data_IF_371293088140
#
_entry.id   IF_371293088140
#
_cell.length_a   1.000
_cell.length_b   1.000
_cell.length_c   1.000
_cell.angle_alpha   90.00
_cell.angle_beta   90.00
_cell.angle_gamma   90.00
#
_symmetry.space_group_name_H-M   'P 1'
#
loop_
_entity.id
_entity.type
_entity.pdbx_description
1 polymer ?
#
# COMPACT_ATOMS: atom_id res chain seq x y z
N UNK A 1 -13.38 59.36 26.88
CA UNK A 1 -14.14 61.09 27.69
C UNK A 1 -15.63 60.88 27.19
N UNK A 2 -16.80 60.41 27.96
CA UNK A 2 -17.81 60.56 27.76
C UNK A 2 -18.85 59.91 26.87
N UNK A 3 -19.95 58.88 26.93
CA UNK A 3 -20.95 58.81 27.53
C UNK A 3 -22.19 59.48 27.32
N UNK A 4 -23.00 58.55 27.38
CA UNK A 4 -24.57 58.82 27.13
C UNK A 4 -25.06 58.72 25.49
N UNK A 5 -26.25 57.93 25.59
CA UNK A 5 -27.66 57.04 26.08
C UNK A 5 -28.77 58.60 25.99
N UNK A 6 -29.63 58.53 25.59
CA UNK A 6 -31.34 59.06 25.99
C UNK A 6 -32.13 57.98 25.23
N UNK A 7 -33.00 58.05 26.47
CA UNK A 7 -33.89 56.45 26.47
C UNK A 7 -35.21 57.84 25.70
N UNK A 8 -36.39 57.18 25.74
CA UNK A 8 -37.59 57.28 26.12
C UNK A 8 -38.64 55.97 25.68
N UNK A 9 -39.03 55.32 26.76
CA UNK A 9 -40.75 55.04 27.03
C UNK A 9 -41.69 54.24 26.37
N UNK A 10 -42.38 53.25 26.54
CA UNK A 10 -43.07 52.70 27.70
C UNK A 10 -44.44 52.74 27.21
N UNK A 11 -44.80 51.48 27.70
CA UNK A 11 -46.16 51.15 28.34
C UNK A 11 -46.73 49.58 28.28
N UNK A 12 -46.68 48.54 29.38
CA UNK A 12 -47.76 48.19 30.45
C UNK A 12 -48.72 47.73 29.59
N UNK A 13 -49.33 46.75 30.01
CA UNK A 13 -48.80 45.53 30.91
C UNK A 13 -49.35 44.40 30.73
N UNK A 14 -49.77 43.50 31.66
CA UNK A 14 -49.56 43.07 33.21
C UNK A 14 -49.92 41.77 33.26
N UNK A 15 -49.15 40.69 34.50
CA UNK A 15 -48.85 39.86 35.57
C UNK A 15 -50.57 38.66 35.02
N UNK A 16 -50.19 37.47 34.95
CA UNK A 16 -51.00 36.46 35.73
C UNK A 16 -49.91 35.07 35.67
N UNK A 17 -49.41 34.88 37.32
CA UNK A 17 -48.78 33.56 37.34
C UNK A 17 -49.69 32.65 37.26
N UNK A 18 -50.01 31.07 37.08
CA UNK A 18 -50.75 29.94 37.19
C UNK A 18 -50.03 29.06 36.62
N UNK A 19 -49.46 28.07 38.07
CA UNK A 19 -48.70 26.78 37.69
C UNK A 19 -50.21 26.10 37.50
N UNK A 20 -50.33 24.70 36.87
CA UNK A 20 -50.80 23.49 36.80
C UNK A 20 -50.55 22.63 35.49
N UNK A 21 -50.58 21.73 35.34
CA UNK A 21 -50.86 20.07 35.01
C UNK A 21 -49.78 19.94 33.44
N UNK A 22 -49.08 18.60 33.65
CA UNK A 22 -48.82 17.89 33.07
C UNK A 22 -50.07 17.09 32.13
N UNK A 23 -49.81 17.53 30.65
CA UNK A 23 -50.35 16.60 29.83
C UNK A 23 -49.26 16.33 28.42
N UNK A 24 -48.84 14.86 28.75
CA UNK A 24 -48.22 14.55 27.49
C UNK A 24 -48.91 14.42 26.69
N UNK A 25 -49.12 15.25 25.75
CA UNK A 25 -49.45 14.86 24.27
C UNK A 25 -48.73 13.46 23.37
N UNK A 26 -48.78 12.18 23.53
CA UNK A 26 -48.85 11.58 23.10
C UNK A 26 -49.57 11.90 21.65
N UNK A 27 -48.40 12.14 20.37
CA UNK A 27 -48.81 12.22 19.18
C UNK A 27 -48.89 10.96 18.65
N UNK A 28 -49.91 10.35 17.84
CA UNK A 28 -49.99 9.68 17.26
C UNK A 28 -48.91 9.38 15.79
N UNK A 29 -48.40 7.78 16.51
CA UNK A 29 -47.41 7.23 15.85
C UNK A 29 -48.55 7.32 14.18
N UNK A 30 -48.09 8.43 13.33
CA UNK A 30 -47.99 8.28 11.60
C UNK A 30 -47.44 7.23 11.13
N UNK A 31 -47.79 6.03 10.90
CA UNK A 31 -47.43 4.69 10.38
C UNK A 31 -46.77 5.08 9.14
N UNK A 32 -45.28 5.49 8.86
CA UNK A 32 -44.99 5.71 7.12
C UNK A 32 -45.19 4.49 6.76
N UNK A 33 -46.28 4.38 6.00
CA UNK A 33 -46.23 3.59 5.05
C UNK A 33 -45.68 3.74 3.66
N UNK A 34 -44.45 3.10 4.16
CA UNK A 34 -43.69 3.09 3.13
C UNK A 34 -43.82 2.05 1.71
N UNK A 35 -43.66 2.85 0.44
CA UNK A 35 -44.29 1.99 -0.79
C UNK A 35 -43.37 0.79 -0.84
N UNK A 36 -43.52 -0.28 -1.18
CA UNK A 36 -43.29 -1.45 -1.38
C UNK A 36 -41.87 -1.47 -2.37
N UNK A 37 -41.84 -0.42 -3.04
CA UNK A 37 -40.91 0.12 -3.90
C UNK A 37 -39.38 1.10 -3.64
N UNK A 38 -39.76 1.68 -2.38
CA UNK A 38 -39.13 2.36 -1.39
C UNK A 38 -38.44 1.73 0.00
N UNK A 39 -39.35 0.66 0.42
CA UNK A 39 -38.69 -0.35 1.24
C UNK A 39 -37.76 -1.26 0.34
N UNK A 40 -37.97 -1.57 -0.59
CA UNK A 40 -37.02 -2.63 -1.59
C UNK A 40 -35.64 -1.50 -1.85
N UNK A 41 -35.53 0.09 -1.96
CA UNK A 41 -34.63 0.58 -2.37
C UNK A 41 -33.84 0.87 -1.24
N UNK A 42 -34.51 0.44 -0.27
CA UNK A 42 -33.72 1.11 1.33
C UNK A 42 -33.04 -0.26 1.90
N UNK A 43 -33.93 -1.63 1.29
CA UNK A 43 -32.70 -2.34 1.68
C UNK A 43 -31.84 -2.77 0.60
N UNK A 44 -31.79 -2.58 -0.72
CA UNK A 44 -31.09 -2.01 -1.59
C UNK A 44 -29.72 -1.63 -1.39
N UNK A 45 -30.10 -0.51 -0.77
CA UNK A 45 -28.95 0.80 -0.44
C UNK A 45 -27.72 0.47 0.76
N UNK A 46 -28.98 -0.38 1.95
CA UNK A 46 -28.25 -0.99 2.90
C UNK A 46 -27.89 -1.96 2.91
N UNK A 47 -27.83 -3.24 1.88
CA UNK A 47 -27.10 -4.47 1.31
C UNK A 47 -26.30 -3.78 0.59
N UNK A 48 -25.93 -2.56 -0.29
CA UNK A 48 -24.72 -2.19 -1.36
C UNK A 48 -23.62 -1.32 0.04
N UNK A 49 -24.39 -0.75 1.61
CA UNK A 49 -23.69 -0.05 2.12
C UNK A 49 -22.89 -1.10 3.06
N UNK A 50 -23.41 -2.61 3.21
CA UNK A 50 -22.91 -3.40 4.13
C UNK A 50 -21.74 -4.22 2.93
N UNK A 51 -22.44 -4.38 1.88
CA UNK A 51 -21.38 -4.98 0.86
C UNK A 51 -20.00 -4.26 0.84
N UNK A 52 -20.03 -2.78 0.73
CA UNK A 52 -19.08 -1.84 0.79
C UNK A 52 -18.19 -1.88 1.72
N UNK A 53 -18.84 -2.31 2.78
CA UNK A 53 -17.85 -2.03 4.62
C UNK A 53 -17.64 -3.52 4.56
N UNK A 54 -18.17 -4.22 4.01
CA UNK A 54 -17.16 -5.87 4.19
C UNK A 54 -15.61 -5.76 2.51
N UNK A 55 -16.03 -5.09 2.31
CA UNK A 55 -14.39 -5.09 0.76
C UNK A 55 -14.22 -4.20 1.35
N UNK A 56 -13.97 -2.92 2.08
CA UNK A 56 -13.05 -2.04 2.15
C UNK A 56 -12.39 -3.12 3.65
N UNK A 57 -12.87 -3.74 4.42
CA UNK A 57 -12.56 -4.54 5.87
C UNK A 57 -11.59 -5.40 5.08
N UNK A 58 -12.17 -6.21 3.87
CA UNK A 58 -11.43 -7.32 3.56
C UNK A 58 -9.95 -6.88 3.03
N UNK A 59 -9.89 -5.92 2.31
CA UNK A 59 -8.81 -5.29 1.56
C UNK A 59 -7.75 -4.99 2.89
N UNK A 60 -8.36 -4.15 4.26
CA UNK A 60 -7.53 -3.62 5.06
C UNK A 60 -6.70 -4.77 5.63
N UNK A 61 -7.74 -5.57 6.11
CA UNK A 61 -7.39 -6.47 6.84
C UNK A 61 -6.33 -7.42 6.38
N UNK A 62 -6.13 -7.89 4.73
CA UNK A 62 -5.65 -8.52 3.83
C UNK A 62 -3.94 -8.11 3.80
N UNK A 63 -4.04 -6.44 4.01
CA UNK A 63 -2.78 -5.51 3.97
C UNK A 63 -2.19 -5.58 5.39
N UNK A 64 -3.06 -5.64 6.10
CA UNK A 64 -2.35 -5.78 7.28
C UNK A 64 -2.23 -7.12 8.15
N UNK A 65 -2.64 -8.12 7.27
CA UNK A 65 -1.80 -9.29 7.65
C UNK A 65 -0.58 -9.74 6.45
N UNK A 66 -0.95 -9.27 5.49
CA UNK A 66 0.49 -9.37 4.50
C UNK A 66 2.02 -8.78 4.05
N UNK A 67 1.36 -7.18 4.20
CA UNK A 67 2.09 -6.00 3.78
C UNK A 67 2.03 -4.96 4.86
N UNK A 68 2.35 -5.45 6.26
CA UNK A 68 2.10 -4.65 7.45
C UNK A 68 2.84 -2.93 7.43
N UNK A 69 3.98 -2.91 6.85
CA UNK A 69 4.72 -1.89 5.93
C UNK A 69 3.94 -1.01 5.29
N UNK A 70 3.25 -1.39 4.59
CA UNK A 70 2.28 -0.95 3.69
C UNK A 70 0.98 -0.41 4.11
N UNK A 71 0.53 -1.22 5.08
CA UNK A 71 -0.92 -0.99 6.19
C UNK A 71 -0.69 0.66 6.55
N UNK A 72 0.86 0.20 7.32
CA UNK A 72 0.95 1.65 8.25
C UNK A 72 1.38 2.95 7.62
N UNK A 73 1.81 2.72 6.50
CA UNK A 73 2.33 3.86 5.16
C UNK A 73 1.04 4.37 4.82
N UNK A 74 -0.19 3.69 4.46
CA UNK A 74 -1.59 4.09 4.06
C UNK A 74 -2.16 4.28 5.01
N UNK A 75 -2.33 4.53 5.88
CA UNK A 75 -2.89 4.91 7.12
C UNK A 75 -2.52 6.60 7.51
N UNK A 76 -1.28 6.69 6.75
CA UNK A 76 -0.42 8.35 6.89
C UNK A 76 -0.74 9.08 5.72
N UNK A 77 -1.63 8.30 4.80
CA UNK A 77 -2.06 9.18 3.47
C UNK A 77 -3.12 10.30 3.58
N UNK A 78 -3.65 10.77 3.13
CA UNK A 78 -4.90 12.04 3.51
C UNK A 78 -6.38 11.02 2.80
N UNK A 79 -6.67 11.09 4.02
CA UNK A 79 -8.15 10.36 3.75
C UNK A 79 -8.62 9.59 2.24
N UNK A 80 -8.90 10.60 1.63
CA UNK A 80 -9.87 10.57 0.02
C UNK A 80 -8.47 9.33 -0.61
N UNK A 81 -7.27 9.66 -0.21
CA UNK A 81 -6.30 8.44 -0.94
C UNK A 81 -6.59 6.89 -0.11
N UNK A 82 -6.94 6.84 1.25
CA UNK A 82 -6.32 5.64 2.16
C UNK A 82 -7.03 4.22 1.49
N UNK A 83 -8.42 4.28 1.10
CA UNK A 83 -8.87 3.55 1.17
C UNK A 83 -8.59 3.20 -0.16
N UNK A 84 -7.99 3.80 -1.54
CA UNK A 84 -7.54 3.58 -2.98
C UNK A 84 -6.29 3.04 -3.06
N UNK A 85 -5.21 3.64 -1.97
CA UNK A 85 -3.99 3.11 -1.48
C UNK A 85 -4.53 1.07 -0.74
N UNK A 86 -4.84 1.28 0.28
CA UNK A 86 -5.58 -0.13 0.90
C UNK A 86 -5.94 -1.40 -0.39
N UNK A 87 -6.92 -1.11 -1.22
CA UNK A 87 -6.88 -1.41 -2.59
C UNK A 87 -6.17 -1.68 -3.69
N UNK A 88 -5.64 -0.73 -3.90
CA UNK A 88 -3.42 -1.18 -4.87
C UNK A 88 -3.20 -2.02 -4.14
N UNK A 89 -2.75 -1.88 -2.60
CA UNK A 89 -1.86 -2.83 -2.08
C UNK A 89 -2.43 -3.91 -2.08
N UNK A 90 -3.33 -4.51 -1.93
CA UNK A 90 -4.11 -5.76 -1.55
C UNK A 90 -4.25 -6.39 -2.51
N UNK A 91 -4.32 -5.87 -4.08
CA UNK A 91 -4.46 -6.25 -5.39
C UNK A 91 -2.70 -6.58 -5.70
N UNK A 92 -2.09 -5.88 -5.12
CA UNK A 92 -0.43 -6.42 -5.16
C UNK A 92 -0.20 -7.85 -4.28
N UNK A 93 -0.53 -7.70 -3.12
CA UNK A 93 -0.57 -8.68 -2.49
C UNK A 93 -1.11 -10.06 -2.90
N UNK A 94 -2.68 -9.74 -3.49
CA UNK A 94 -3.61 -11.53 -4.13
C UNK A 94 -1.72 -11.45 -5.50
N UNK A 95 -1.64 -10.80 -5.94
CA UNK A 95 -0.63 -11.28 -7.27
C UNK A 95 0.58 -11.78 -6.28
N UNK A 96 0.91 -10.77 -5.32
CA UNK A 96 2.78 -11.50 -5.11
C UNK A 96 2.31 -12.83 -4.47
N UNK A 97 1.48 -13.42 -3.89
CA UNK A 97 1.21 -14.67 -3.06
C UNK A 97 1.14 -15.60 -4.27
N UNK A 98 0.66 -15.31 -5.70
CA UNK A 98 -0.31 -16.53 -6.19
C UNK A 98 1.24 -17.16 -6.70
N UNK A 99 2.59 -17.04 -6.69
CA UNK A 99 4.06 -17.65 -6.91
C UNK A 99 4.08 -19.03 -5.47
N UNK A 100 3.62 -18.00 -5.12
CA UNK A 100 3.53 -19.18 -3.19
C UNK A 100 2.44 -20.30 -3.15
N UNK A 101 1.53 -20.01 -3.19
CA UNK A 101 0.47 -20.43 -3.12
C UNK A 101 0.07 -21.94 -4.24
N UNK A 102 0.13 -21.79 -4.78
CA UNK A 102 0.08 -22.69 -6.22
C UNK A 102 1.49 -23.80 -6.36
N UNK A 103 0.93 -24.88 -6.64
CA UNK A 103 1.59 -25.94 -6.50
C UNK A 103 2.11 -26.49 -7.90
N UNK A 104 1.11 -25.66 -8.94
CA UNK A 104 1.31 -26.10 -10.55
C UNK A 104 1.43 -24.52 -11.47
N UNK A 105 2.04 -24.88 -12.23
CA UNK A 105 2.76 -23.27 -12.99
C UNK A 105 1.37 -22.92 -13.79
N UNK A 106 0.63 -23.57 -14.78
CA UNK A 106 -0.78 -23.58 -14.81
C UNK A 106 -1.59 -23.01 -13.90
N UNK A 107 -1.69 -23.91 -12.49
CA UNK A 107 -2.62 -22.84 -11.66
C UNK A 107 -2.07 -21.86 -11.66
N UNK A 108 -0.67 -20.83 -11.69
CA UNK A 108 -0.63 -19.99 -11.74
C UNK A 108 -1.22 -19.06 -12.85
N UNK A 109 -0.80 -19.52 -13.75
CA UNK A 109 -1.46 -18.55 -15.32
C UNK A 109 -2.78 -18.68 -15.12
N UNK A 110 -3.23 -19.49 -14.87
CA UNK A 110 -5.20 -19.00 -14.67
C UNK A 110 -4.87 -18.03 -14.01
N UNK A 111 -4.72 -17.88 -12.53
CA UNK A 111 -4.70 -16.65 -11.48
C UNK A 111 -4.51 -15.49 -12.18
N UNK A 112 -2.93 -15.35 -13.19
CA UNK A 112 -2.56 -14.34 -13.88
C UNK A 112 -3.40 -13.93 -14.90
N UNK A 113 -4.22 -14.81 -15.40
CA UNK A 113 -5.05 -14.85 -16.77
C UNK A 113 -6.36 -14.23 -16.19
N UNK A 114 -6.98 -15.03 -14.69
CA UNK A 114 -7.95 -14.04 -14.03
C UNK A 114 -8.01 -12.60 -13.93
N UNK A 115 -6.53 -12.14 -13.26
CA UNK A 115 -6.61 -10.86 -12.85
C UNK A 115 -6.47 -9.96 -14.29
N UNK A 116 -5.84 -10.44 -15.25
CA UNK A 116 -5.57 -9.58 -16.26
C UNK A 116 -7.28 -9.24 -16.38
N UNK A 117 -8.00 -10.33 -16.72
CA UNK A 117 -9.68 -10.16 -17.14
C UNK A 117 -10.39 -9.20 -16.42
N UNK A 118 -10.07 -9.33 -15.34
CA UNK A 118 -10.61 -8.72 -13.95
C UNK A 118 -10.27 -7.25 -13.99
N UNK A 119 -8.85 -6.70 -14.53
CA UNK A 119 -8.83 -5.43 -14.98
C UNK A 119 -8.97 -4.97 -16.28
N UNK A 120 -9.32 -5.33 -17.17
CA UNK A 120 -10.31 -5.23 -18.65
C UNK A 120 -11.43 -4.94 -17.87
N UNK A 121 -12.20 -5.95 -17.21
CA UNK A 121 -13.80 -5.45 -17.11
C UNK A 121 -14.24 -4.51 -15.71
N UNK A 122 -13.38 -3.85 -15.04
CA UNK A 122 -12.88 -2.83 -13.94
C UNK A 122 -12.72 -1.72 -15.14
N UNK A 123 -12.47 -1.36 -15.77
CA UNK A 123 -11.92 -0.17 -16.50
C UNK A 123 -13.24 -0.08 -17.94
N UNK A 124 -14.10 -1.44 -17.80
CA UNK A 124 -15.49 -1.36 -18.05
C UNK A 124 -16.76 -1.36 -17.70
N UNK A 125 -16.53 -0.86 -16.31
CA UNK A 125 -17.64 -0.31 -15.45
C UNK A 125 -18.04 -2.04 -15.16
N UNK A 126 -17.61 -2.88 -15.23
CA UNK A 126 -18.40 -4.22 -14.98
C UNK A 126 -17.26 -5.24 -14.19
N UNK A 127 -17.17 -4.71 -13.02
CA UNK A 127 -15.65 -5.91 -12.23
C UNK A 127 -16.23 -6.92 -11.44
N UNK A 128 -15.30 -8.01 -11.51
CA UNK A 128 -15.93 -9.26 -10.67
C UNK A 128 -16.46 -9.23 -9.61
N UNK A 129 -16.86 -9.56 -9.05
CA UNK A 129 -17.56 -9.66 -8.04
C UNK A 129 -16.66 -10.63 -7.09
N UNK A 130 -15.66 -9.70 -6.09
CA UNK A 130 -14.32 -9.72 -5.50
C UNK A 130 -13.93 -8.85 -5.03
N UNK A 131 -14.21 -9.13 -3.34
CA UNK A 131 -13.51 -7.28 -2.56
C UNK A 131 -12.50 -6.53 -3.16
N UNK A 132 -11.37 -7.40 -3.65
CA UNK A 132 -10.45 -6.31 -4.04
C UNK A 132 -10.53 -6.01 -5.54
N UNK A 133 -11.67 -6.60 -6.35
CA UNK A 133 -11.67 -6.05 -7.68
C UNK A 133 -12.16 -4.82 -7.39
N UNK A 134 -13.48 -4.84 -6.53
CA UNK A 134 -14.59 -3.70 -6.30
C UNK A 134 -13.71 -2.33 -5.46
N UNK A 135 -12.92 -2.61 -4.64
CA UNK A 135 -12.36 -1.87 -4.29
C UNK A 135 -11.18 -0.89 -5.25
N UNK A 136 -11.05 -2.09 -6.06
CA UNK A 136 -9.85 -1.52 -6.99
C UNK A 136 -10.45 -0.36 -8.23
N UNK A 137 -11.82 -1.48 -8.16
CA UNK A 137 -12.46 -0.33 -9.42
C UNK A 137 -13.04 0.85 -9.08
N UNK A 138 -13.18 1.00 -7.16
CA UNK A 138 -13.45 2.77 -6.86
C UNK A 138 -12.38 3.50 -7.27
N UNK A 139 -11.15 2.71 -6.85
CA UNK A 139 -10.02 3.90 -6.94
C UNK A 139 -9.55 4.01 -8.56
N UNK A 140 -9.78 3.09 -9.43
CA UNK A 140 -9.59 3.90 -10.76
C UNK A 140 -10.81 4.71 -10.99
N UNK A 141 -11.90 4.60 -10.70
CA UNK A 141 -12.84 5.29 -11.00
C UNK A 141 -12.57 7.08 -10.23
N UNK A 142 -12.11 6.76 -9.12
CA UNK A 142 -12.17 8.23 -8.17
C UNK A 142 -10.49 8.71 -9.26
N UNK A 143 -9.85 7.64 -9.00
CA UNK A 143 -8.51 8.78 -9.18
C UNK A 143 -8.35 8.60 -10.84
N UNK A 144 -8.99 8.07 -12.07
CA UNK A 144 -8.66 7.93 -13.32
C UNK A 144 -6.95 7.28 -13.66
N UNK A 145 -6.85 6.31 -12.63
CA UNK A 145 -5.78 5.16 -12.74
C UNK A 145 -5.36 4.39 -14.17
N UNK A 146 -3.67 4.62 -14.37
CA UNK A 146 -3.67 4.37 -15.53
C UNK A 146 -3.66 3.05 -16.05
N UNK A 147 -4.77 2.18 -16.67
CA UNK A 147 -4.40 0.77 -16.89
C UNK A 147 -2.74 -0.11 -16.92
N UNK A 148 -2.02 0.42 -17.82
CA UNK A 148 -0.80 0.08 -18.17
C UNK A 148 -0.23 -0.27 -17.19
N UNK A 149 -0.25 0.36 -16.02
CA UNK A 149 0.36 0.41 -14.69
C UNK A 149 -0.05 -1.24 -14.04
N UNK A 150 -0.93 -1.43 -13.68
CA UNK A 150 -1.73 -2.47 -13.19
C UNK A 150 -1.75 -3.62 -14.11
N UNK A 151 -2.02 -3.55 -15.24
CA UNK A 151 -1.52 -4.86 -16.51
C UNK A 151 0.52 -5.42 -16.08
N UNK A 152 1.03 -4.10 -16.28
CA UNK A 152 2.53 -4.28 -16.21
C UNK A 152 3.10 -5.17 -15.05
N UNK A 153 2.39 -4.99 -13.74
CA UNK A 153 2.43 -5.74 -12.87
C UNK A 153 2.39 -7.12 -12.96
N UNK A 154 0.77 -7.28 -13.46
CA UNK A 154 0.42 -8.79 -13.78
C UNK A 154 1.25 -9.47 -14.59
N UNK A 155 1.56 -8.75 -15.82
CA UNK A 155 2.49 -8.88 -16.78
C UNK A 155 3.90 -9.77 -16.08
N UNK A 156 4.80 -8.79 -15.31
CA UNK A 156 5.92 -8.95 -14.75
C UNK A 156 5.27 -10.17 -14.07
N UNK A 157 4.89 -10.25 -13.17
CA UNK A 157 4.77 -11.36 -11.88
C UNK A 157 4.26 -12.73 -12.88
N UNK A 158 3.86 -12.55 -13.60
CA UNK A 158 3.32 -14.04 -14.64
C UNK A 158 5.06 -14.68 -14.92
N UNK A 159 5.80 -13.75 -15.98
CA UNK A 159 7.03 -14.12 -16.39
C UNK A 159 7.70 -14.78 -15.04
N UNK A 160 7.60 -14.38 -13.69
CA UNK A 160 8.15 -14.74 -12.78
C UNK A 160 8.08 -16.12 -12.27
N UNK A 161 7.01 -16.41 -12.90
CA UNK A 161 6.31 -18.37 -12.06
C UNK A 161 7.34 -19.09 -12.83
N UNK A 162 8.24 -18.65 -13.65
CA UNK A 162 9.64 -19.94 -14.19
C UNK A 162 10.57 -20.38 -13.13
N UNK A 163 10.17 -19.80 -11.67
CA UNK A 163 11.22 -19.74 -10.61
C UNK A 163 12.54 -19.32 -11.05
N UNK A 164 12.73 -18.75 -12.06
CA UNK A 164 14.43 -18.59 -12.56
C UNK A 164 14.94 -17.55 -11.29
N UNK A 165 16.14 -17.95 -11.57
CA UNK A 165 17.05 -16.82 -10.82
C UNK A 165 17.86 -15.56 -11.36
N UNK A 166 17.63 -14.48 -11.01
CA UNK A 166 18.14 -13.00 -12.12
C UNK A 166 19.46 -13.73 -12.39
N UNK A 167 19.88 -13.46 -13.73
CA UNK A 167 21.29 -13.42 -14.31
C UNK A 167 22.11 -12.30 -13.69
N UNK A 168 21.56 -11.06 -13.72
CA UNK A 168 22.41 -9.79 -12.52
C UNK A 168 21.19 -9.04 -12.39
N UNK A 169 21.97 -7.76 -11.33
CA UNK A 169 21.05 -7.04 -10.84
C UNK A 169 20.20 -5.81 -11.59
N UNK A 170 20.63 -5.75 -12.75
CA UNK A 170 19.96 -5.19 -14.11
C UNK A 170 18.37 -5.65 -14.12
N UNK A 171 18.03 -7.43 -13.87
CA UNK A 171 16.95 -7.89 -14.13
C UNK A 171 16.21 -7.97 -12.70
N UNK A 172 16.75 -7.76 -11.52
CA UNK A 172 16.24 -7.75 -10.29
C UNK A 172 15.65 -6.21 -10.54
N UNK A 173 16.11 -5.47 -10.94
CA UNK A 173 15.93 -3.68 -10.74
C UNK A 173 15.04 -3.96 -12.00
N UNK A 174 14.84 -4.76 -12.84
CA UNK A 174 13.24 -4.42 -14.09
C UNK A 174 12.49 -5.15 -13.71
N UNK A 175 12.38 -5.87 -13.08
CA UNK A 175 11.40 -6.83 -12.05
C UNK A 175 10.81 -5.88 -11.04
N UNK A 176 11.74 -4.95 -10.52
CA UNK A 176 11.35 -4.04 -9.42
C UNK A 176 10.50 -2.76 -9.85
N UNK A 177 11.27 -2.58 -11.18
CA UNK A 177 10.58 -1.15 -11.88
C UNK A 177 9.25 -1.79 -12.12
N UNK A 178 9.04 -2.97 -12.70
CA UNK A 178 7.79 -3.47 -13.41
C UNK A 178 6.35 -3.69 -12.16
N UNK A 179 7.08 -3.76 -11.22
CA UNK A 179 6.49 -4.10 -9.91
C UNK A 179 5.95 -3.22 -9.08
N UNK A 180 7.24 -2.90 -7.82
CA UNK A 180 7.14 -1.92 -7.03
C UNK A 180 6.50 -0.65 -7.64
N UNK A 181 7.76 0.20 -8.34
CA UNK A 181 7.77 1.59 -8.79
C UNK A 181 6.10 1.50 -9.69
N UNK A 182 5.97 1.02 -10.12
CA UNK A 182 4.21 0.42 -11.00
C UNK A 182 3.12 0.82 -9.51
N UNK A 183 3.46 0.53 -8.48
CA UNK A 183 2.24 0.35 -7.42
C UNK A 183 2.50 2.15 -7.09
N UNK A 184 4.16 2.44 -7.13
CA UNK A 184 4.17 3.98 -6.71
C UNK A 184 3.52 4.48 -7.18
N UNK A 185 3.62 4.30 -8.71
CA UNK A 185 3.05 5.54 -9.77
C UNK A 185 1.47 5.61 -9.83
N UNK A 186 0.76 4.41 -9.45
CA UNK A 186 -0.76 4.25 -9.09
C UNK A 186 -0.84 5.05 -7.85
N UNK A 187 0.05 5.35 -6.66
CA UNK A 187 -0.46 5.90 -5.27
C UNK A 187 0.02 7.34 -5.95
N UNK A 188 1.23 7.75 -6.56
CA UNK A 188 1.13 9.15 -7.06
C UNK A 188 -0.07 9.80 -7.93
N UNK A 189 -0.39 8.79 -8.43
CA UNK A 189 -2.20 9.01 -9.44
C UNK A 189 -2.97 9.28 -8.52
N UNK A 190 -2.92 8.38 -7.43
CA UNK A 190 -4.28 8.39 -6.46
C UNK A 190 -4.01 9.61 -5.58
N UNK A 191 -2.36 10.40 -5.36
CA UNK A 191 -2.58 11.83 -4.78
C UNK A 191 -2.80 13.04 -5.58
N UNK A 192 -3.24 12.38 -7.07
CA UNK A 192 -3.14 13.74 -8.20
C UNK A 192 -1.63 14.58 -8.79
N UNK A 193 -0.96 13.65 -8.33
CA UNK A 193 0.56 14.35 -8.47
C UNK A 193 1.44 14.17 -10.14
N UNK A 194 1.12 14.71 -10.90
CA UNK A 194 2.05 14.69 -12.39
C UNK A 194 2.95 15.69 -12.19
N UNK A 195 4.12 14.86 -12.20
CA UNK A 195 5.56 15.09 -12.02
C UNK A 195 6.22 14.63 -12.01
N UNK A 196 7.50 14.73 -12.94
CA UNK A 196 8.55 13.73 -13.95
C UNK A 196 9.87 13.80 -13.04
N UNK A 197 10.22 14.27 -12.10
CA UNK A 197 10.81 14.31 -10.92
C UNK A 197 10.57 13.45 -9.88
N UNK A 198 8.82 13.75 -9.59
CA UNK A 198 8.55 12.93 -8.69
C UNK A 198 8.23 11.19 -9.05
N UNK A 199 8.40 10.76 -10.96
CA UNK A 199 8.33 9.25 -11.27
C UNK A 199 9.60 9.36 -11.19
N UNK A 200 10.47 10.18 -11.34
CA UNK A 200 11.86 9.34 -11.59
C UNK A 200 12.18 8.77 -9.99
N UNK A 201 11.84 9.21 -8.64
CA UNK A 201 12.07 9.28 -7.49
C UNK A 201 11.26 7.67 -6.75
N UNK A 202 9.71 7.86 -8.11
CA UNK A 202 9.04 6.78 -7.36
C UNK A 202 9.92 5.37 -8.21
N UNK A 203 10.24 5.85 -9.33
CA UNK A 203 11.44 4.60 -10.18
C UNK A 203 12.17 4.15 -9.18
N UNK A 204 13.57 5.00 -8.63
CA UNK A 204 14.11 4.52 -7.79
C UNK A 204 13.58 3.39 -6.16
N UNK A 205 12.83 3.96 -5.66
CA UNK A 205 12.59 3.90 -4.63
C UNK A 205 11.75 2.50 -4.58
N UNK A 206 11.10 2.27 -5.70
CA UNK A 206 10.46 0.93 -6.30
C UNK A 206 11.44 -0.29 -6.81
N UNK A 207 12.66 0.44 -7.42
CA UNK A 207 14.28 -0.92 -7.23
C UNK A 207 14.45 -0.45 -6.15
N UNK A 208 14.82 0.41 -5.35
CA UNK A 208 15.58 -0.22 -3.68
C UNK A 208 14.52 -0.89 -3.12
N UNK A 209 13.12 -0.70 -3.16
CA UNK A 209 12.05 -1.54 -2.23
C UNK A 209 12.00 -2.87 -3.07
N UNK A 210 12.22 -3.35 -3.99
CA UNK A 210 12.30 -4.89 -4.68
C UNK A 210 13.58 -5.29 -4.54
N UNK A 211 14.79 -5.18 -4.24
CA UNK A 211 16.02 -5.33 -3.71
C UNK A 211 16.02 -5.46 -2.56
N UNK A 212 15.52 -4.69 -1.60
CA UNK A 212 15.30 -4.52 -0.38
C UNK A 212 14.40 -6.34 0.27
N UNK A 213 13.28 -6.24 -0.72
CA UNK A 213 12.06 -7.74 -0.34
C UNK A 213 12.74 -8.44 -0.74
N UNK A 214 13.88 -8.89 -2.22
CA UNK A 214 14.82 -9.64 -2.32
C UNK A 214 16.05 -10.26 -1.17
N UNK A 215 15.99 -9.26 -0.92
CA UNK A 215 17.37 -9.64 0.04
C UNK A 215 16.21 -10.30 1.67
N UNK A 216 15.39 -9.42 1.92
CA UNK A 216 14.55 -9.78 3.11
C UNK A 216 13.91 -11.44 3.32
N UNK A 217 13.53 -11.47 1.67
CA UNK A 217 13.13 -12.90 1.54
C UNK A 217 14.14 -13.98 1.78
N UNK A 218 14.93 -14.30 1.38
CA UNK A 218 16.62 -14.95 1.14
C UNK A 218 16.48 -15.58 2.38
N UNK A 219 16.17 -15.62 3.61
CA UNK A 219 16.43 -17.12 4.21
C UNK A 219 14.85 -17.96 4.14
N UNK A 220 13.68 -17.15 3.60
CA UNK A 220 12.24 -18.05 3.67
C UNK A 220 12.33 -18.79 2.05
N UNK A 221 13.39 -18.01 1.18
CA UNK A 221 13.42 -19.03 0.54
C UNK A 221 14.48 -19.84 0.09
N UNK A 222 15.47 -19.62 1.25
CA UNK A 222 16.51 -20.47 1.37
C UNK A 222 15.80 -22.13 2.21
N UNK A 223 15.07 -21.41 3.19
CA UNK A 223 15.03 -22.99 3.66
C UNK A 223 13.91 -23.87 3.18
N UNK A 224 13.51 -23.49 1.66
CA UNK A 224 12.64 -23.90 0.83
C UNK A 224 13.68 -24.20 -0.72
N UNK A 225 14.71 -24.24 -0.47
CA UNK A 225 16.02 -24.77 -1.48
C UNK A 225 15.40 -23.70 -2.83
N UNK A 226 15.22 -22.67 -3.08
CA UNK A 226 15.22 -22.12 -3.69
C UNK A 226 15.96 -20.47 -3.31
N UNK A 227 16.66 -20.08 -4.19
CA UNK A 227 17.78 -18.74 -4.24
C UNK A 227 17.11 -17.78 -5.78
N UNK A 228 16.68 -16.14 -5.39
CA UNK A 228 16.58 -15.64 -5.83
C UNK A 228 17.39 -14.17 -6.22
N UNK A 229 18.73 -14.59 -5.56
CA UNK A 229 19.44 -13.13 -5.87
C UNK A 229 20.25 -13.54 -7.19
N UNK A 230 20.95 -12.70 -7.60
CA UNK A 230 21.49 -11.95 -8.78
C UNK A 230 22.78 -12.86 -8.63
N UNK A 231 22.77 -13.71 -9.68
CA UNK A 231 23.91 -14.84 -9.85
C UNK A 231 25.14 -14.02 -10.35
N UNK A 232 25.08 -13.11 -11.01
CA UNK A 232 26.53 -12.46 -11.60
C UNK A 232 27.27 -12.08 -10.57
N UNK A 233 26.69 -11.18 -8.98
CA UNK A 233 26.93 -11.28 -7.61
C UNK A 233 27.70 -12.24 -6.90
N UNK A 234 26.83 -13.32 -7.02
CA UNK A 234 27.15 -14.62 -6.40
C UNK A 234 28.31 -15.46 -7.10
N UNK A 235 28.66 -14.89 -8.37
CA UNK A 235 29.84 -15.57 -9.17
C UNK A 235 31.21 -14.86 -8.85
N UNK A 236 31.14 -13.69 -8.89
CA UNK A 236 32.11 -12.49 -8.22
C UNK A 236 32.44 -13.17 -7.09
N UNK A 237 31.82 -13.19 -5.99
CA UNK A 237 32.35 -13.62 -4.97
C UNK A 237 32.50 -14.90 -4.60
N UNK A 238 31.95 -15.99 -5.81
CA UNK A 238 32.81 -17.36 -6.02
C UNK A 238 31.72 -18.10 -5.00
N UNK A 239 29.91 -17.51 -4.50
CA UNK A 239 29.19 -17.84 -3.74
C UNK A 239 28.39 -18.93 -5.27
N UNK A 240 28.10 -20.14 -4.20
CA UNK A 240 26.82 -20.99 -4.58
C UNK A 240 25.36 -20.96 -4.44
N UNK A 241 24.49 -21.23 -4.93
CA UNK A 241 23.31 -21.25 -4.45
C UNK A 241 23.13 -21.81 -3.57
N UNK A 242 23.61 -23.27 -3.23
CA UNK A 242 23.67 -24.10 -2.28
C UNK A 242 24.45 -23.55 -0.70
N UNK A 243 25.41 -22.46 -1.11
CA UNK A 243 25.60 -21.85 0.26
C UNK A 243 24.72 -20.75 1.02
N UNK A 244 23.97 -20.32 0.04
CA UNK A 244 22.62 -19.91 0.44
C UNK A 244 21.14 -20.81 1.50
N UNK A 245 21.35 -21.89 0.42
CA UNK A 245 20.31 -22.98 0.68
C UNK A 245 20.67 -23.80 2.38
N UNK A 246 21.83 -23.96 2.81
CA UNK A 246 22.52 -24.12 3.73
C UNK A 246 22.72 -23.41 5.08
N UNK A 247 22.43 -21.89 4.23
CA UNK A 247 22.51 -20.98 5.58
C UNK A 247 23.53 -20.34 6.21
N UNK A 248 24.67 -20.58 5.00
CA UNK A 248 25.97 -20.08 5.10
C UNK A 248 26.30 -18.85 6.23
N UNK A 249 27.23 -18.84 6.88
CA UNK A 249 27.18 -17.08 7.24
C UNK A 249 28.81 -16.80 6.97
N UNK A 250 29.50 -17.27 6.31
CA UNK A 250 31.19 -17.23 5.22
C UNK A 250 30.89 -15.81 5.01
N UNK A 251 32.63 -15.12 5.08
CA UNK A 251 32.70 -13.80 4.71
C UNK A 251 31.86 -13.33 3.09
N UNK A 252 32.42 -14.87 2.01
CA UNK A 252 31.80 -14.48 0.82
C UNK A 252 30.07 -14.22 0.61
N UNK A 253 29.86 -14.68 1.13
CA UNK A 253 28.11 -14.85 1.51
C UNK A 253 27.56 -13.42 1.80
N UNK A 254 28.19 -12.58 3.09
CA UNK A 254 27.97 -11.26 3.58
C UNK A 254 28.16 -10.06 2.25
N UNK A 255 29.22 -10.51 1.46
CA UNK A 255 30.15 -10.13 0.43
C UNK A 255 29.23 -9.46 -0.72
N UNK A 256 28.29 -11.01 -1.03
CA UNK A 256 27.10 -10.77 -1.85
C UNK A 256 26.14 -9.62 -1.78
N UNK A 257 25.25 -10.08 -0.24
CA UNK A 257 24.34 -9.46 0.28
C UNK A 257 25.11 -7.68 0.56
N UNK A 258 26.24 -7.29 0.42
CA UNK A 258 26.91 -5.97 0.66
C UNK A 258 26.70 -5.75 -0.67
N UNK A 259 27.29 -6.03 -1.54
CA UNK A 259 27.17 -5.39 -2.92
C UNK A 259 25.31 -5.61 -3.46
N UNK A 260 24.82 -6.12 -3.33
CA UNK A 260 23.04 -5.75 -3.32
C UNK A 260 22.55 -4.98 -2.38
N UNK A 261 23.09 -4.87 -1.23
CA UNK A 261 22.28 -3.96 -0.58
C UNK A 261 22.72 -2.86 -0.31
N UNK A 262 24.18 -2.33 -1.26
CA UNK A 262 25.00 -1.42 -1.81
C UNK A 262 23.90 -0.89 -2.90
N UNK A 263 23.38 -1.64 -3.95
CA UNK A 263 22.43 -1.22 -4.95
C UNK A 263 21.16 -0.92 -4.37
N UNK A 264 20.23 -1.46 -3.30
CA UNK A 264 19.33 -0.51 -3.10
C UNK A 264 19.86 0.74 -2.49
N UNK A 265 20.93 0.71 -1.33
CA UNK A 265 21.09 2.28 -1.05
C UNK A 265 21.69 3.08 -1.83
N UNK A 266 22.08 3.32 -3.40
CA UNK A 266 22.22 3.79 -4.05
C UNK A 266 20.89 4.20 -5.04
N UNK A 267 19.99 3.36 -5.07
CA UNK A 267 18.91 4.37 -5.16
C UNK A 267 18.13 4.77 -4.63
N UNK A 268 18.02 4.34 -2.94
CA UNK A 268 17.62 4.85 -2.16
C UNK A 268 18.07 6.73 -2.13
N UNK A 269 19.30 6.55 -2.66
CA UNK A 269 20.01 8.22 -2.38
C UNK A 269 19.71 8.79 -4.14
N UNK A 270 19.51 7.92 -4.89
CA UNK A 270 19.38 8.57 -6.16
C UNK A 270 18.09 9.28 -6.19
N UNK A 271 17.01 8.36 -5.31
CA UNK A 271 15.45 9.23 -4.97
C UNK A 271 15.44 10.41 -4.32
N UNK A 272 16.37 10.86 -3.48
CA UNK A 272 16.68 11.62 -2.40
C UNK A 272 17.29 13.12 -3.31
N UNK A 273 17.94 12.66 -3.99
CA UNK A 273 18.49 13.79 -4.81
C UNK A 273 17.62 14.91 -5.94
N UNK A 274 16.41 13.83 -6.50
CA UNK A 274 15.06 14.43 -6.70
C UNK A 274 14.21 15.36 -5.31
N UNK A 275 14.34 15.54 -4.41
CA UNK A 275 14.13 15.80 -3.57
C UNK A 275 13.37 17.39 -3.53
N UNK A 276 14.21 17.87 -3.73
CA UNK A 276 14.18 19.65 -3.92
C UNK A 276 12.76 19.99 -5.37
N UNK A 277 12.91 19.04 -6.35
CA UNK A 277 12.20 19.25 -7.43
C UNK A 277 10.94 18.63 -7.22
N UNK A 278 10.68 17.30 -6.28
CA UNK A 278 9.51 16.72 -5.65
C UNK A 278 8.25 17.55 -5.15
N UNK A 279 6.93 17.89 -5.13
CA UNK A 279 6.18 18.25 -5.05
C UNK A 279 5.70 17.97 -3.11
N UNK A 280 5.59 18.53 -2.21
CA UNK A 280 5.74 18.31 -0.65
C UNK A 280 4.70 17.37 -0.94
N UNK A 281 3.43 17.22 -1.35
CA UNK A 281 2.29 16.58 -1.69
C UNK A 281 2.81 15.26 -1.96
N UNK A 282 3.70 14.64 -2.34
CA UNK A 282 4.45 13.39 -2.91
C UNK A 282 5.20 12.81 -1.74
N UNK A 283 5.33 13.11 -0.66
CA UNK A 283 6.24 12.68 0.24
C UNK A 283 5.31 11.70 0.92
N UNK A 284 4.17 11.44 1.19
CA UNK A 284 3.21 10.83 1.78
C UNK A 284 3.28 9.45 0.69
N UNK A 285 3.50 9.42 -0.90
CA UNK A 285 4.13 8.49 -1.50
C UNK A 285 5.04 7.42 -1.26
N UNK A 286 5.93 8.15 -0.56
CA UNK A 286 7.29 8.06 -0.40
C UNK A 286 7.78 7.37 1.68
N UNK A 287 6.45 7.15 2.06
CA UNK A 287 7.09 6.81 3.60
C UNK A 287 7.14 5.59 3.52
N UNK A 288 7.51 4.58 2.43
CA UNK A 288 8.25 3.32 2.40
C UNK A 288 10.04 3.60 2.45
N UNK A 289 10.14 4.82 2.35
CA UNK A 289 11.87 4.98 2.35
C UNK A 289 12.44 4.92 4.04
N UNK A 290 11.38 4.76 4.80
CA UNK A 290 11.45 4.76 6.54
C UNK A 290 11.76 3.28 6.43
N UNK A 291 11.35 2.05 5.94
CA UNK A 291 10.87 0.64 5.90
C UNK A 291 12.63 0.89 5.37
N UNK A 292 13.25 1.26 4.46
CA UNK A 292 13.85 0.80 3.79
C UNK A 292 15.51 0.98 4.26
N UNK A 293 15.29 2.14 4.77
CA UNK A 293 16.93 2.58 5.84
C UNK A 293 16.62 2.07 6.70
N UNK A 294 15.28 1.74 7.62
CA UNK A 294 15.34 0.65 8.89
C UNK A 294 16.03 -0.68 8.09
N UNK A 295 15.60 -1.34 7.47
CA UNK A 295 16.37 -2.90 7.03
C UNK A 295 17.86 -2.43 6.31
N UNK A 296 18.69 -1.46 5.60
CA UNK A 296 19.45 -1.29 5.44
C UNK A 296 20.46 -0.97 6.69
N UNK A 297 19.74 -0.24 7.67
CA UNK A 297 21.00 0.05 9.04
C UNK A 297 21.55 -1.00 9.54
N UNK A 298 19.72 -2.35 9.41
CA UNK A 298 20.21 -3.22 10.29
C UNK A 298 21.01 -4.11 10.01
N UNK A 299 20.61 -4.39 8.64
CA UNK A 299 21.58 -5.77 7.79
C UNK A 299 23.56 -4.82 7.96
N UNK A 300 23.09 -4.01 7.72
CA UNK A 300 24.96 -3.53 7.73
C UNK A 300 25.04 -3.52 9.49
N UNK A 301 24.11 -3.47 10.38
CA UNK A 301 24.53 -3.57 11.69
C UNK A 301 24.75 -5.24 12.20
N UNK A 302 24.38 -6.01 11.33
CA UNK A 302 24.29 -7.73 11.12
C UNK A 302 25.58 -7.83 10.46
N UNK A 303 26.43 -7.34 9.92
CA UNK A 303 27.14 -7.10 8.97
C UNK A 303 27.11 -8.25 7.94
N UNK A 304 26.45 -7.86 7.04
CA UNK A 304 25.70 -8.24 5.52
C UNK A 304 25.33 -9.40 5.96
N UNK A 305 24.59 -10.31 7.43
CA UNK A 305 24.52 -11.61 7.62
C UNK A 305 22.86 -11.14 7.21
N UNK A 306 22.61 -11.77 6.17
CA UNK A 306 20.73 -12.13 6.02
C UNK A 306 20.09 -12.62 6.47
N UNK A 307 20.90 -13.88 7.48
CA UNK A 307 20.42 -15.06 8.36
C UNK A 307 20.49 -14.74 9.54
N UNK A 308 20.76 -13.51 10.08
CA UNK A 308 20.74 -13.01 11.85
C UNK A 308 19.37 -12.66 12.06
N UNK A 309 19.08 -13.36 13.05
CA UNK A 309 17.58 -13.00 13.97
C UNK A 309 16.93 -11.63 13.93
N UNK A 310 17.97 -10.49 14.02
CA UNK A 310 18.12 -9.52 14.30
C UNK A 310 17.57 -8.47 12.60
N UNK A 311 17.82 -9.12 11.90
CA UNK A 311 17.04 -8.84 10.46
C UNK A 311 16.00 -9.13 10.26
N UNK A 312 15.75 -10.21 10.52
CA UNK A 312 14.19 -10.82 10.28
C UNK A 312 13.16 -10.40 11.52
N UNK A 313 13.34 -9.90 12.55
CA UNK A 313 12.41 -9.06 13.41
C UNK A 313 11.50 -7.75 12.70
N UNK A 314 10.28 -7.65 12.97
CA UNK A 314 10.29 -6.13 12.82
C UNK A 314 10.79 -5.26 14.04
N UNK A 315 10.75 -3.82 13.43
CA UNK A 315 11.28 -2.56 14.05
C UNK A 315 10.06 -2.27 15.32
N UNK A 316 9.83 -1.75 16.41
CA UNK A 316 8.88 -1.93 16.93
C UNK A 316 8.92 -0.12 16.85
N UNK A 317 9.31 0.43 16.29
CA UNK A 317 9.45 1.71 16.71
C UNK A 317 9.51 2.16 15.14
N UNK A 318 9.50 1.56 14.34
CA UNK A 318 9.10 1.61 12.81
C UNK A 318 7.34 2.49 12.73
N UNK A 319 6.71 2.45 13.63
CA UNK A 319 5.00 3.52 13.38
C UNK A 319 5.65 4.48 13.65
N UNK A 320 6.41 4.96 15.09
CA UNK A 320 6.55 6.21 15.13
C UNK A 320 7.82 6.67 14.26
N UNK A 321 8.61 6.28 13.57
CA UNK A 321 9.46 6.72 12.46
C UNK A 321 9.00 7.13 11.40
N UNK A 322 7.84 6.15 10.83
CA UNK A 322 7.02 7.20 9.84
C UNK A 322 6.58 8.20 10.55
N UNK A 323 5.48 8.14 11.41
CA UNK A 323 5.06 8.99 12.18
C UNK A 323 5.78 10.37 11.91
N UNK A 324 6.84 10.25 12.62
CA UNK A 324 7.39 11.45 12.69
C UNK A 324 7.71 12.28 11.26
N UNK A 325 8.50 11.11 9.88
CA UNK A 325 8.95 11.12 9.12
C UNK A 325 8.03 11.88 7.94
N UNK A 326 6.49 11.50 8.29
CA UNK A 326 5.21 12.05 7.60
C UNK A 326 5.23 13.20 7.99
N UNK A 327 5.29 13.84 9.05
CA UNK A 327 5.28 15.34 9.62
C UNK A 327 6.34 16.40 9.40
N UNK A 328 7.32 15.83 9.14
CA UNK A 328 8.50 16.14 8.30
C UNK A 328 8.64 16.41 6.78
N UNK A 329 7.61 15.74 6.42
CA UNK A 329 7.26 15.34 4.27
C UNK A 329 9.05 15.42 4.14
N UNK A 330 9.44 14.49 4.73
CA UNK A 330 10.48 14.24 4.34
C UNK A 330 10.53 12.88 3.55
N UNK A 331 11.43 12.38 2.49
CA UNK A 331 11.60 10.58 2.32
C UNK A 331 13.02 10.66 2.01
#
# INVERSE_FOLDING_TARGET
MAACVSAKHGILGSKASLVYCLHKKLMPTSVCILRGSEIQSVRALANATVGSQYNEKYCLDLVRSRDYEGFLSSLLLPEEVRLSSLALRAFNVELAQVKDSVSQKTIGLMRMQFWKTAIEEIFRDDPPNQPVSTELWRAVKRHNLTKRWLLRIITEREKDLDDKAYRNIQELEAYSENTQSSLLYLLLECLGITNVHADHAASHLGKAQGIVTCLRATPYHSSRRKVYLPMDVCMLHGVSQEDFIRGSREQKVRDVVYDIASQAHVHLQHARSFSHNVPAAASSAFLLTVVLEDYLQRIRKADFDVFHKSVQKRNPLLPFHMYLRSWKKTY
#
